data_IF_119397310576
#
_entry.id   IF_119397310576
#
_cell.length_a   1.000
_cell.length_b   1.000
_cell.length_c   1.000
_cell.angle_alpha   90.00
_cell.angle_beta   90.00
_cell.angle_gamma   90.00
#
_symmetry.space_group_name_H-M   'P 1'
#
loop_
_entity.id
_entity.type
_entity.pdbx_description
1 polymer ?
#
# COMPACT_ATOMS: atom_id res chain seq x y z
N UNK A 1 -31.83 7.34 2.57
CA UNK A 1 -31.19 5.77 2.17
C UNK A 1 -29.85 5.43 1.75
N UNK A 2 -28.53 5.03 2.62
CA UNK A 2 -27.11 5.49 2.59
C UNK A 2 -27.42 3.79 1.97
N UNK A 3 -26.58 3.80 0.94
CA UNK A 3 -26.14 2.07 0.46
C UNK A 3 -24.81 1.92 0.48
N UNK A 4 -24.41 1.33 1.90
CA UNK A 4 -22.84 0.97 1.86
C UNK A 4 -22.42 -0.07 0.78
N UNK A 5 -21.53 0.64 -0.29
CA UNK A 5 -20.71 -0.14 -0.54
C UNK A 5 -19.37 -1.12 0.82
N UNK A 6 -19.51 -2.37 0.90
CA UNK A 6 -18.46 -3.58 1.44
C UNK A 6 -17.83 -3.71 0.38
N UNK A 7 -16.79 -3.33 0.34
CA UNK A 7 -15.76 -4.31 -0.26
C UNK A 7 -15.52 -5.45 0.79
N UNK A 8 -15.92 -6.44 0.53
CA UNK A 8 -16.25 -7.72 1.17
C UNK A 8 -14.52 -8.56 0.34
N UNK A 9 -13.23 -8.78 1.23
CA UNK A 9 -12.92 -9.40 0.58
C UNK A 9 -13.68 -10.83 0.71
N UNK A 10 -13.74 -10.94 -0.90
CA UNK A 10 -14.17 -12.51 -1.13
C UNK A 10 -12.79 -13.50 -0.77
N UNK A 11 -13.14 -14.62 -0.36
CA UNK A 11 -11.88 -15.85 -0.78
C UNK A 11 -11.35 -15.91 -1.59
N UNK A 12 -10.48 -16.44 -2.28
CA UNK A 12 -10.19 -16.64 -3.56
C UNK A 12 -10.82 -17.53 -3.89
N UNK A 13 -11.54 -19.00 -3.38
CA UNK A 13 -12.06 -19.68 -3.79
C UNK A 13 -13.36 -19.68 -3.91
N UNK A 14 -14.41 -19.00 -3.26
CA UNK A 14 -15.36 -18.00 -3.90
C UNK A 14 -15.31 -17.76 -5.26
N UNK A 15 -14.10 -16.87 -5.29
CA UNK A 15 -13.84 -16.00 -6.49
C UNK A 15 -13.54 -16.74 -7.95
N UNK A 16 -13.09 -17.66 -7.36
CA UNK A 16 -12.69 -19.15 -8.51
C UNK A 16 -14.47 -19.70 -9.18
N UNK A 17 -14.74 -20.57 -8.11
CA UNK A 17 -15.93 -20.80 -8.11
C UNK A 17 -16.97 -20.42 -9.30
N UNK A 18 -16.74 -18.57 -8.90
CA UNK A 18 -18.18 -17.64 -9.47
C UNK A 18 -17.50 -17.60 -11.46
N UNK A 19 -16.03 -17.72 -11.32
CA UNK A 19 -15.31 -17.75 -12.80
C UNK A 19 -15.66 -19.31 -13.50
N UNK A 20 -15.44 -20.21 -12.64
CA UNK A 20 -16.07 -21.08 -13.28
C UNK A 20 -17.65 -21.46 -13.78
N UNK A 21 -18.44 -20.65 -12.98
CA UNK A 21 -20.08 -21.25 -13.05
C UNK A 21 -20.25 -19.94 -14.43
N UNK A 22 -19.54 -18.74 -14.40
CA UNK A 22 -19.47 -18.02 -15.89
C UNK A 22 -18.61 -18.32 -16.83
N UNK A 23 -18.29 -19.77 -16.94
CA UNK A 23 -17.45 -20.37 -18.32
C UNK A 23 -16.40 -19.29 -18.33
N UNK A 24 -15.45 -18.80 -17.78
CA UNK A 24 -14.32 -17.80 -17.39
C UNK A 24 -13.25 -18.84 -17.37
N UNK A 25 -13.13 -19.83 -18.13
CA UNK A 25 -11.58 -20.61 -18.17
C UNK A 25 -10.67 -19.60 -18.62
N UNK A 26 -9.44 -19.47 -17.56
CA UNK A 26 -8.38 -18.42 -17.90
C UNK A 26 -7.55 -20.10 -19.08
N UNK A 27 -7.59 -20.21 -20.43
CA UNK A 27 -6.90 -20.89 -20.92
C UNK A 27 -4.86 -20.27 -20.50
N UNK A 28 -4.21 -21.37 -20.45
CA UNK A 28 -2.22 -21.51 -19.50
C UNK A 28 -1.76 -20.61 -20.99
N UNK A 29 -2.66 -20.09 -21.95
CA UNK A 29 -1.28 -19.39 -23.03
C UNK A 29 -1.04 -17.88 -22.99
N UNK A 30 -2.03 -17.38 -22.02
CA UNK A 30 -1.66 -15.40 -22.33
C UNK A 30 -0.85 -15.42 -20.63
N UNK A 31 0.49 -16.60 -20.38
CA UNK A 31 1.52 -15.25 -19.82
C UNK A 31 1.73 -14.13 -20.71
N UNK A 32 2.11 -12.88 -20.14
CA UNK A 32 2.32 -11.71 -20.95
C UNK A 32 4.12 -12.20 -21.34
N UNK A 33 4.36 -12.40 -22.03
CA UNK A 33 6.02 -12.50 -22.63
C UNK A 33 6.67 -11.23 -22.02
N UNK A 34 7.35 -11.41 -20.92
CA UNK A 34 8.71 -10.48 -20.59
C UNK A 34 9.02 -9.95 -21.36
N UNK A 35 9.18 -8.43 -21.73
CA UNK A 35 9.56 -7.54 -22.55
C UNK A 35 11.34 -7.62 -21.92
N UNK A 36 11.79 -8.78 -22.83
CA UNK A 36 13.50 -8.73 -22.93
C UNK A 36 14.00 -7.48 -22.65
N UNK A 37 15.57 -7.16 -21.98
CA UNK A 37 16.01 -5.98 -21.78
C UNK A 37 16.46 -5.40 -22.88
N UNK A 38 15.83 -3.95 -23.06
CA UNK A 38 16.92 -2.64 -23.94
C UNK A 38 15.77 -1.96 -24.05
N UNK A 39 16.00 -0.73 -22.97
CA UNK A 39 15.67 0.67 -22.76
C UNK A 39 16.34 1.00 -21.49
N UNK A 40 17.79 1.29 -21.18
CA UNK A 40 18.00 1.68 -19.96
C UNK A 40 17.81 3.56 -20.63
N UNK A 41 16.51 4.09 -20.33
CA UNK A 41 16.12 4.95 -20.34
C UNK A 41 16.02 5.85 -18.76
N UNK A 42 16.68 6.28 -18.38
CA UNK A 42 16.89 6.73 -17.36
C UNK A 42 15.55 7.87 -16.57
N UNK A 43 14.27 6.94 -15.95
CA UNK A 43 13.55 7.72 -15.28
C UNK A 43 13.91 7.67 -13.88
N UNK A 44 15.49 8.49 -13.44
CA UNK A 44 15.54 8.66 -12.19
C UNK A 44 14.55 9.80 -11.82
N UNK A 45 13.42 9.22 -11.74
CA UNK A 45 12.43 10.14 -10.42
C UNK A 45 12.87 9.86 -9.49
N UNK A 46 13.99 11.14 -8.75
CA UNK A 46 14.40 10.86 -7.58
C UNK A 46 13.07 10.61 -6.50
N UNK A 47 13.15 9.56 -5.87
CA UNK A 47 12.56 8.55 -5.45
C UNK A 47 12.75 9.69 -3.92
N UNK A 48 11.74 10.53 -4.13
CA UNK A 48 11.76 11.55 -2.67
C UNK A 48 10.93 10.97 -1.83
N UNK A 49 11.44 10.93 -0.22
CA UNK A 49 10.76 10.38 0.56
C UNK A 49 9.33 11.54 0.69
N UNK A 50 9.38 12.72 1.06
CA UNK A 50 8.17 13.54 1.03
C UNK A 50 7.24 13.13 0.07
N UNK A 51 7.95 13.10 -1.27
CA UNK A 51 6.57 13.14 -2.49
C UNK A 51 6.11 11.51 -1.99
N UNK A 52 6.29 10.42 -1.63
CA UNK A 52 5.81 9.43 -1.30
C UNK A 52 5.11 9.61 -0.05
N UNK A 53 5.42 10.14 1.23
CA UNK A 53 4.46 10.54 2.21
C UNK A 53 3.33 11.23 2.04
N UNK A 54 3.35 12.27 1.37
CA UNK A 54 2.65 13.26 0.25
C UNK A 54 1.47 12.11 -0.27
N UNK A 55 2.20 11.63 -1.68
CA UNK A 55 0.94 10.52 -2.23
C UNK A 55 0.02 9.46 -1.74
N UNK A 56 0.75 9.16 -0.42
CA UNK A 56 0.16 7.85 0.64
C UNK A 56 -0.77 8.72 1.29
N UNK A 57 -0.69 9.77 2.27
CA UNK A 57 -1.52 10.59 2.28
C UNK A 57 -2.96 10.77 1.48
N UNK A 58 -2.40 11.40 -0.02
CA UNK A 58 -3.48 11.43 -0.53
C UNK A 58 -4.69 10.25 -1.41
N UNK A 59 -3.58 8.92 -1.51
CA UNK A 59 -4.29 7.84 -1.53
C UNK A 59 -5.01 7.43 -0.63
N UNK A 60 -4.74 7.66 0.87
CA UNK A 60 -5.75 7.60 2.01
C UNK A 60 -6.80 8.60 1.85
N UNK A 61 -6.79 9.72 1.52
CA UNK A 61 -8.37 10.69 1.43
C UNK A 61 -9.03 9.99 0.14
N UNK A 62 -8.73 9.89 -0.70
CA UNK A 62 -9.45 9.18 -2.03
C UNK A 62 -9.82 8.19 -1.66
N UNK A 63 -9.31 6.85 -0.55
CA UNK A 63 -10.35 6.32 -0.23
C UNK A 63 -11.19 6.68 1.07
N UNK A 64 -11.21 7.91 1.43
CA UNK A 64 -12.18 8.08 2.58
C UNK A 64 -12.04 7.73 4.05
N UNK A 65 -10.31 7.41 4.16
CA UNK A 65 -9.45 7.73 5.06
C UNK A 65 -8.88 9.50 5.64
N UNK A 66 -8.82 9.58 7.23
CA UNK A 66 -7.91 10.52 7.13
C UNK A 66 -6.70 10.35 7.26
N UNK A 67 -5.67 10.92 6.01
CA UNK A 67 -4.55 10.36 5.66
C UNK A 67 -3.76 11.62 6.31
N UNK A 68 -2.82 11.18 7.56
CA UNK A 68 -1.48 12.14 8.32
C UNK A 68 -0.56 11.54 7.82
N UNK A 69 0.20 12.84 7.59
CA UNK A 69 1.60 12.86 7.65
C UNK A 69 2.57 13.15 9.01
N UNK A 70 3.75 12.74 9.60
CA UNK A 70 4.61 12.54 10.23
C UNK A 70 4.24 12.81 11.71
N UNK A 71 2.78 11.73 11.98
CA UNK A 71 2.18 10.85 12.95
C UNK A 71 3.14 10.99 14.18
N UNK A 72 2.93 11.58 15.59
CA UNK A 72 3.21 11.50 16.90
C UNK A 72 3.50 9.85 17.21
N UNK A 73 3.99 9.52 17.67
CA UNK A 73 4.51 7.91 18.75
C UNK A 73 5.40 7.79 19.11
N UNK A 74 4.69 8.50 20.45
CA UNK A 74 5.04 8.87 22.27
C UNK A 74 6.87 9.41 21.51
N UNK A 75 7.88 8.98 21.73
CA UNK A 75 9.01 9.31 21.43
C UNK A 75 9.40 9.70 19.61
N UNK A 76 8.74 9.11 18.71
CA UNK A 76 9.14 9.10 17.75
C UNK A 76 7.92 9.80 16.82
N UNK A 77 7.95 9.69 15.37
CA UNK A 77 7.45 10.07 14.50
C UNK A 77 7.09 8.87 13.26
N UNK A 78 5.84 8.64 13.19
CA UNK A 78 5.10 7.43 12.04
C UNK A 78 5.80 8.58 10.71
N UNK A 79 5.40 7.76 9.86
CA UNK A 79 5.61 8.78 8.20
C UNK A 79 4.45 9.21 8.03
N UNK A 80 3.25 8.34 7.52
CA UNK A 80 1.84 8.51 7.46
C UNK A 80 1.08 7.62 7.98
N UNK A 81 -0.19 7.83 8.57
CA UNK A 81 -1.40 7.25 9.29
C UNK A 81 -2.76 7.61 8.19
N UNK A 82 -3.84 6.40 8.46
CA UNK A 82 -4.64 6.46 8.14
C UNK A 82 -5.98 6.37 9.29
N UNK A 83 -6.45 7.21 9.32
CA UNK A 83 -7.44 6.80 10.54
C UNK A 83 -8.84 7.13 9.91
N UNK A 84 -9.91 6.67 10.62
CA UNK A 84 -11.36 6.52 10.28
C UNK A 84 -12.34 7.79 10.54
N UNK A 85 -11.72 8.00 11.53
CA UNK A 85 -12.38 9.70 12.46
C UNK A 85 -11.33 9.93 13.20
N UNK A 86 -11.44 11.37 13.26
CA UNK A 86 -10.40 12.33 13.81
C UNK A 86 -10.01 11.84 15.57
N UNK A 87 -10.75 11.33 16.09
CA UNK A 87 -10.21 10.70 17.59
C UNK A 87 -10.31 9.32 17.35
N UNK A 88 -10.08 8.35 16.75
CA UNK A 88 -9.24 7.19 16.20
C UNK A 88 -8.14 6.64 16.55
N UNK A 89 -7.10 5.63 17.03
CA UNK A 89 -6.07 5.31 16.57
C UNK A 89 -5.72 5.36 15.26
N UNK A 90 -4.55 5.41 14.96
CA UNK A 90 -3.97 4.67 13.54
C UNK A 90 -4.84 3.13 12.94
N UNK A 91 -5.53 3.05 11.80
CA UNK A 91 -5.75 1.62 11.04
C UNK A 91 -4.80 0.72 10.10
N UNK A 92 -4.05 2.32 9.38
CA UNK A 92 -2.94 1.78 8.86
C UNK A 92 -1.79 2.67 9.00
N UNK A 93 -0.37 2.05 9.08
CA UNK A 93 0.73 2.73 9.56
C UNK A 93 1.66 2.75 8.07
N UNK A 94 2.13 3.38 7.96
CA UNK A 94 2.93 3.52 6.63
C UNK A 94 4.25 3.75 7.10
N UNK A 95 6.03 3.21 6.77
CA UNK A 95 6.93 4.14 7.31
C UNK A 95 7.99 3.98 5.59
N UNK A 96 8.03 4.81 5.54
CA UNK A 96 8.62 5.30 4.06
C UNK A 96 10.28 4.90 4.21
N UNK A 97 11.16 4.26 3.85
CA UNK A 97 12.33 4.09 3.94
C UNK A 97 13.19 3.82 2.27
N UNK A 98 13.67 4.82 1.55
CA UNK A 98 14.71 5.25 0.12
C UNK A 98 15.48 4.61 0.40
N UNK A 99 16.65 5.29 1.95
CA UNK A 99 17.60 5.46 2.13
C UNK A 99 18.18 4.89 3.52
N UNK A 100 19.08 4.44 3.75
CA UNK A 100 18.98 4.30 5.24
C UNK A 100 19.13 3.26 5.85
N UNK A 101 18.27 2.70 7.50
CA UNK A 101 18.53 1.92 8.57
C UNK A 101 17.12 1.52 8.38
N UNK A 102 16.94 0.34 8.10
CA UNK A 102 15.25 -0.33 7.52
C UNK A 102 14.81 -0.72 9.13
N UNK A 103 15.78 -1.10 9.56
CA UNK A 103 15.54 -1.84 11.16
C UNK A 103 14.72 -0.61 12.03
N UNK A 104 15.29 0.44 11.95
CA UNK A 104 14.80 1.31 12.73
C UNK A 104 13.30 1.66 12.13
N UNK A 105 12.93 1.63 10.92
CA UNK A 105 11.63 1.54 10.32
C UNK A 105 10.95 0.30 10.70
N UNK A 106 11.52 -0.96 10.50
CA UNK A 106 10.65 -2.00 11.08
C UNK A 106 10.46 -2.27 12.36
N UNK A 107 10.98 -1.25 13.35
CA UNK A 107 11.08 -1.03 14.70
C UNK A 107 9.63 -0.51 15.17
N UNK A 108 9.80 0.69 14.28
CA UNK A 108 8.70 1.70 14.72
C UNK A 108 7.17 0.94 14.06
N UNK A 109 7.26 0.26 13.33
CA UNK A 109 5.92 -0.58 12.79
C UNK A 109 5.93 -1.28 13.64
N UNK A 110 6.76 -1.99 14.20
CA UNK A 110 6.59 -2.77 15.71
C UNK A 110 5.54 -2.31 16.29
N UNK A 111 6.33 -1.29 16.94
CA UNK A 111 5.70 -0.51 18.09
C UNK A 111 3.81 -0.25 17.58
N UNK A 112 3.60 0.66 16.58
CA UNK A 112 3.06 0.79 15.94
C UNK A 112 1.75 -0.65 16.44
N UNK A 113 2.20 -1.69 15.81
CA UNK A 113 1.33 -2.90 15.84
C UNK A 113 1.43 -3.03 17.58
N UNK A 114 2.13 -3.42 18.16
CA UNK A 114 2.31 -3.42 19.66
C UNK A 114 1.25 -2.27 20.31
N UNK A 115 0.94 -1.18 19.92
CA UNK A 115 0.29 -0.51 20.55
C UNK A 115 -1.61 -0.13 19.81
N UNK A 116 -1.45 -0.24 18.94
CA UNK A 116 -3.03 -0.30 18.15
C UNK A 116 -3.38 -1.92 17.16
N UNK A 117 -2.38 -2.44 17.31
CA UNK A 117 -2.92 -3.80 16.14
C UNK A 117 -3.26 -3.33 14.35
N UNK A 118 -2.59 -2.33 14.49
CA UNK A 118 -2.98 -1.47 13.12
C UNK A 118 -2.24 -2.35 11.58
N UNK A 119 -2.72 -2.56 10.67
CA UNK A 119 -2.21 -3.09 9.42
C UNK A 119 -0.76 -2.13 9.43
N UNK A 120 0.28 -2.58 8.93
CA UNK A 120 1.88 -2.17 9.31
C UNK A 120 2.21 -2.67 7.74
N UNK A 121 2.87 -0.85 7.22
CA UNK A 121 3.19 -1.21 5.92
C UNK A 121 4.75 -0.90 5.69
N UNK A 122 5.96 -1.02 5.27
CA UNK A 122 6.95 -1.07 4.95
C UNK A 122 7.12 -0.53 3.33
N UNK A 123 6.95 0.80 3.08
CA UNK A 123 7.43 1.06 1.74
C UNK A 123 8.55 1.82 1.13
N UNK A 124 9.59 0.92 0.61
CA UNK A 124 11.17 0.99 0.52
C UNK A 124 11.34 0.35 -1.00
N UNK A 125 12.70 0.60 -1.59
CA UNK A 125 12.67 0.10 -2.53
C UNK A 125 13.23 -1.11 -2.81
N UNK A 126 12.95 -2.56 -3.77
CA UNK A 126 13.00 -3.68 -3.90
C UNK A 126 14.57 -4.47 -3.74
N UNK A 127 15.59 -3.22 -3.20
CA UNK A 127 16.43 -3.67 -2.72
C UNK A 127 16.90 -3.91 -1.20
N UNK A 128 16.06 -3.74 -1.11
CA UNK A 128 15.95 -3.80 0.70
C UNK A 128 14.77 -4.73 0.75
N UNK A 129 14.31 -5.30 0.22
CA UNK A 129 12.87 -6.29 0.54
C UNK A 129 13.70 -7.82 1.27
N UNK A 130 15.46 -7.85 0.52
CA UNK A 130 16.25 -9.29 1.33
C UNK A 130 16.23 -8.65 2.65
N UNK A 131 16.38 -7.57 3.14
CA UNK A 131 17.00 -7.11 4.26
C UNK A 131 15.56 -6.66 5.03
N UNK A 132 14.46 -6.46 5.06
CA UNK A 132 13.21 -6.92 5.12
C UNK A 132 13.09 -8.48 6.07
N UNK A 133 13.06 -9.12 4.71
CA UNK A 133 12.59 -11.05 4.74
C UNK A 133 13.90 -11.63 6.08
N UNK A 134 15.28 -11.00 6.18
CA UNK A 134 16.13 -11.29 6.73
C UNK A 134 15.31 -10.90 8.86
N UNK A 135 15.35 -9.73 8.63
CA UNK A 135 14.68 -8.76 9.70
C UNK A 135 13.21 -9.52 10.37
N UNK A 136 12.56 -9.91 9.24
CA UNK A 136 11.48 -10.47 9.33
C UNK A 136 11.34 -12.17 10.34
N UNK A 137 12.01 -13.00 9.48
CA UNK A 137 12.74 -14.28 9.67
C UNK A 137 13.61 -14.25 11.07
N UNK A 138 14.24 -13.50 11.60
CA UNK A 138 15.04 -13.19 12.87
C UNK A 138 14.03 -12.38 14.00
N UNK A 139 15.03 -11.19 13.71
CA UNK A 139 14.71 -10.38 15.52
C UNK A 139 12.70 -9.72 15.18
N UNK A 140 12.11 -9.61 14.06
CA UNK A 140 10.68 -9.46 14.40
C UNK A 140 10.17 -10.53 13.90
N UNK A 141 9.80 -11.61 13.95
CA UNK A 141 8.97 -13.27 13.51
C UNK A 141 7.92 -12.82 13.92
N UNK A 142 7.30 -12.53 15.26
CA UNK A 142 6.31 -12.03 15.59
C UNK A 142 5.52 -11.12 14.45
N UNK A 143 5.74 -10.41 13.95
CA UNK A 143 4.98 -9.31 13.24
C UNK A 143 4.87 -9.53 11.47
N UNK A 144 5.93 -10.58 11.15
CA UNK A 144 6.67 -11.37 9.67
C UNK A 144 4.75 -11.73 9.01
N UNK A 145 4.18 -11.97 9.67
CA UNK A 145 2.92 -12.19 8.80
C UNK A 145 1.64 -11.39 8.65
N UNK A 146 2.06 -10.37 9.26
CA UNK A 146 1.42 -9.04 9.48
C UNK A 146 1.73 -7.76 8.61
N UNK A 147 3.22 -7.79 8.61
CA UNK A 147 3.48 -6.57 7.85
C UNK A 147 3.61 -6.75 6.42
N UNK A 148 3.43 -6.06 5.85
CA UNK A 148 3.55 -5.32 4.02
C UNK A 148 4.46 -5.10 3.24
N UNK A 149 5.27 -5.47 2.65
CA UNK A 149 6.11 -5.05 2.13
C UNK A 149 5.38 -4.43 0.66
N UNK A 150 5.77 -2.95 0.36
CA UNK A 150 5.01 -2.18 -0.79
C UNK A 150 6.71 -1.52 -1.38
N UNK A 151 6.58 -1.52 -2.82
CA UNK A 151 7.69 -0.61 -3.84
C UNK A 151 7.08 0.40 -3.82
N UNK A 152 8.11 1.61 -3.55
CA UNK A 152 8.05 2.87 -3.15
C UNK A 152 7.30 3.56 -4.34
N UNK A 153 7.78 2.85 -6.09
CA UNK A 153 7.48 2.74 -7.39
C UNK A 153 5.91 2.81 -7.64
N UNK A 154 5.48 1.50 -6.45
CA UNK A 154 3.73 1.59 -6.96
C UNK A 154 3.14 2.39 -6.50
N UNK A 155 3.76 3.12 -5.19
CA UNK A 155 2.58 4.02 -4.69
C UNK A 155 2.72 5.61 -5.69
N UNK A 156 3.09 5.39 -6.50
CA UNK A 156 2.94 6.51 -7.80
C UNK A 156 1.88 6.20 -8.97
N UNK A 157 2.39 4.78 -9.26
CA UNK A 157 1.31 4.05 -10.08
C UNK A 157 -0.18 4.08 -9.30
N UNK A 158 -0.28 3.35 -8.28
CA UNK A 158 -1.39 3.19 -7.83
C UNK A 158 -2.42 4.78 -8.01
N UNK A 159 -1.20 6.25 -7.20
CA UNK A 159 -2.12 7.02 -6.93
C UNK A 159 -2.51 7.87 -8.44
N UNK A 160 -1.71 7.53 -9.70
CA UNK A 160 -1.96 8.21 -11.11
C UNK A 160 -3.20 6.97 -11.62
N UNK A 161 -3.07 6.14 -11.61
CA UNK A 161 -4.00 4.90 -11.61
C UNK A 161 -5.76 5.30 -11.07
N UNK A 162 -5.36 5.78 -9.74
CA UNK A 162 -6.84 6.06 -8.88
C UNK A 162 -7.41 7.81 -9.70
N UNK A 163 -6.25 8.47 -10.09
CA UNK A 163 -6.52 10.19 -10.86
C UNK A 163 -7.34 9.74 -11.71
N UNK A 164 -6.98 8.72 -13.19
CA UNK A 164 -7.45 8.57 -14.11
C UNK A 164 -9.09 7.96 -14.00
N UNK A 165 -9.03 6.87 -13.38
CA UNK A 165 -10.29 6.41 -12.73
C UNK A 165 -11.08 7.24 -12.30
N UNK A 166 -10.99 8.09 -11.23
CA UNK A 166 -11.99 9.21 -11.25
C UNK A 166 -12.27 10.16 -12.15
N UNK A 167 -11.20 10.79 -13.07
CA UNK A 167 -11.69 11.58 -14.25
C UNK A 167 -12.14 11.01 -15.10
N UNK A 168 -12.24 9.82 -15.53
CA UNK A 168 -13.18 8.36 -16.61
C UNK A 168 -14.53 8.49 -15.91
N UNK A 169 -14.78 8.50 -13.98
CA UNK A 169 -15.84 8.43 -13.98
C UNK A 169 -16.89 9.65 -13.84
N UNK A 170 -15.78 10.65 -13.76
CA UNK A 170 -16.27 12.50 -13.83
C UNK A 170 -16.80 12.51 -15.46
N UNK A 171 -15.87 11.93 -16.50
CA UNK A 171 -16.10 12.28 -18.07
C UNK A 171 -17.22 11.15 -18.47
N UNK A 172 -17.91 10.04 -17.76
CA UNK A 172 -18.82 9.37 -17.61
C UNK A 172 -20.66 9.86 -17.26
N UNK A 173 -19.94 11.14 -16.09
CA UNK A 173 -21.06 11.66 -15.92
C UNK A 173 -22.08 10.95 -14.29
N UNK A 174 -21.05 9.56 -13.74
CA UNK A 174 -21.07 8.82 -12.95
C UNK A 174 -20.27 9.24 -11.71
N UNK A 175 -19.85 10.53 -11.78
CA UNK A 175 -19.65 10.62 -10.73
C UNK A 175 -20.20 11.16 -9.35
N UNK A 176 -20.13 10.75 -8.42
CA UNK A 176 -20.79 11.17 -7.29
C UNK A 176 -20.09 12.08 -6.54
N UNK A 177 -20.89 13.56 -6.81
CA UNK A 177 -20.44 14.53 -5.79
C UNK A 177 -20.50 14.53 -4.20
#
# INVERSE_FOLDING_TARGET
>A
MISRMVFQCYPVEEVSAVRQAFGLQVSPESVPTRPSQTEAGSLGIALNHGVIKNQLAEIGRMQGYIGEEEYPLESTRLDVVWRRVERSVPTYVFEVQIGGDIYHAVAKLKHAFDLWNSHIFLVASMAQKSRLEELLSGTFHEVASQMLFIEASFVKQLLDKKKDYKEMERVLGIFKR
#
